data_IF_704028295057
#
_entry.id   IF_704028295057
#
_cell.length_a   1.000
_cell.length_b   1.000
_cell.length_c   1.000
_cell.angle_alpha   90.00
_cell.angle_beta   90.00
_cell.angle_gamma   90.00
#
_symmetry.space_group_name_H-M   'P 1'
#
loop_
_entity.id
_entity.type
_entity.pdbx_description
1 polymer ?
#
# COMPACT_ATOMS: atom_id res chain seq x y z
N UNK A 1 -62.31 -47.71 6.69
CA UNK A 1 -63.51 -47.48 5.94
C UNK A 1 -63.77 -45.88 5.42
N UNK A 2 -64.10 -45.31 4.91
CA UNK A 2 -65.04 -43.99 4.70
C UNK A 2 -63.90 -42.69 4.44
N UNK A 3 -63.77 -42.77 3.10
CA UNK A 3 -63.33 -41.72 2.29
C UNK A 3 -63.97 -40.69 2.57
N UNK A 4 -63.29 -39.23 2.75
CA UNK A 4 -64.15 -37.85 2.14
C UNK A 4 -62.90 -37.35 0.94
N UNK A 5 -63.40 -37.68 -0.57
CA UNK A 5 -62.54 -36.43 -1.57
C UNK A 5 -62.95 -34.84 -1.33
N UNK A 6 -61.98 -34.32 -0.69
CA UNK A 6 -62.61 -32.85 -1.32
C UNK A 6 -61.42 -31.63 -2.19
N UNK A 7 -62.08 -31.97 -2.96
CA UNK A 7 -61.47 -31.46 -4.59
C UNK A 7 -61.59 -29.34 -3.83
N UNK A 8 -60.57 -29.28 -3.79
CA UNK A 8 -60.58 -27.52 -3.62
C UNK A 8 -59.88 -27.08 -5.05
N UNK A 9 -60.35 -26.73 -6.21
CA UNK A 9 -59.66 -25.88 -7.28
C UNK A 9 -59.89 -24.73 -6.88
N UNK A 10 -58.95 -24.03 -6.60
CA UNK A 10 -58.39 -22.54 -6.79
C UNK A 10 -58.44 -22.31 -7.75
N UNK A 11 -58.88 -21.47 -8.70
CA UNK A 11 -58.33 -20.31 -9.92
C UNK A 11 -57.58 -18.95 -9.73
N UNK A 12 -56.33 -19.38 -9.92
CA UNK A 12 -55.70 -17.72 -9.80
C UNK A 12 -55.18 -17.59 -11.26
N UNK A 13 -55.60 -16.27 -11.32
CA UNK A 13 -55.74 -15.86 -12.38
C UNK A 13 -54.04 -15.41 -12.44
N UNK A 14 -53.39 -14.75 -14.16
CA UNK A 14 -52.11 -14.81 -14.09
C UNK A 14 -51.81 -13.04 -13.82
N UNK A 15 -51.14 -12.70 -12.29
CA UNK A 15 -50.57 -11.68 -12.19
C UNK A 15 -49.41 -11.45 -13.48
N UNK A 16 -49.96 -10.42 -14.11
CA UNK A 16 -48.56 -9.83 -15.29
C UNK A 16 -47.23 -9.21 -14.50
N UNK A 17 -46.63 -9.75 -13.91
CA UNK A 17 -45.38 -9.19 -13.46
C UNK A 17 -44.38 -8.19 -14.53
N UNK A 18 -44.88 -7.29 -14.06
CA UNK A 18 -43.80 -6.12 -15.01
C UNK A 18 -42.97 -5.56 -14.05
N UNK A 19 -41.82 -6.28 -14.16
CA UNK A 19 -40.45 -6.12 -13.56
C UNK A 19 -40.26 -5.06 -14.33
N UNK A 20 -40.58 -3.67 -13.47
CA UNK A 20 -39.59 -2.73 -13.86
C UNK A 20 -38.65 -2.41 -13.40
N UNK A 21 -37.10 -3.05 -14.00
CA UNK A 21 -36.20 -2.14 -13.34
C UNK A 21 -36.21 -0.87 -13.05
N UNK A 22 -36.13 -0.77 -12.37
CA UNK A 22 -35.96 0.52 -11.50
C UNK A 22 -34.55 0.94 -10.67
N UNK A 23 -33.77 1.44 -12.32
CA UNK A 23 -32.20 1.96 -12.83
C UNK A 23 -32.57 3.08 -11.57
N UNK A 24 -31.86 2.95 -10.49
CA UNK A 24 -30.84 4.64 -9.83
C UNK A 24 -30.39 5.52 -10.54
N UNK A 25 -31.55 6.37 -11.44
CA UNK A 25 -30.78 7.41 -11.85
C UNK A 25 -32.05 7.88 -12.56
N UNK A 26 -32.95 7.31 -13.11
CA UNK A 26 -33.88 7.11 -14.33
C UNK A 26 -34.47 8.61 -13.85
N UNK A 27 -34.62 9.92 -14.62
CA UNK A 27 -35.13 11.63 -13.87
C UNK A 27 -36.69 10.90 -14.88
N UNK A 28 -38.08 11.17 -14.21
CA UNK A 28 -39.30 11.24 -14.93
C UNK A 28 -39.31 12.21 -15.70
N UNK A 29 -40.05 11.87 -16.97
CA UNK A 29 -40.44 13.11 -17.24
C UNK A 29 -41.49 14.39 -17.52
N UNK A 30 -41.07 15.11 -16.92
CA UNK A 30 -41.89 16.70 -16.38
C UNK A 30 -42.84 16.70 -17.48
N UNK A 31 -44.07 17.23 -17.02
CA UNK A 31 -45.51 17.60 -18.22
C UNK A 31 -45.13 18.59 -18.80
N UNK A 32 -45.51 19.02 -19.85
CA UNK A 32 -45.59 20.27 -20.65
C UNK A 32 -46.22 21.51 -20.24
N UNK A 33 -46.06 22.36 -20.01
CA UNK A 33 -46.69 23.54 -19.80
C UNK A 33 -46.70 24.34 -18.02
N UNK A 34 -45.74 25.05 -17.68
CA UNK A 34 -46.08 26.03 -17.31
C UNK A 34 -44.48 27.16 -17.28
N UNK A 35 -45.24 28.64 -17.11
CA UNK A 35 -44.25 29.60 -17.98
C UNK A 35 -43.73 29.98 -17.11
N UNK A 36 -42.49 30.28 -17.52
CA UNK A 36 -41.06 30.70 -16.91
C UNK A 36 -40.68 32.09 -16.73
N UNK A 37 -40.29 32.39 -15.55
CA UNK A 37 -40.05 33.46 -15.33
C UNK A 37 -38.90 34.11 -15.57
N UNK A 38 -38.16 35.05 -15.99
CA UNK A 38 -37.13 35.32 -16.79
C UNK A 38 -35.83 35.00 -16.01
N UNK A 39 -34.36 34.60 -16.14
CA UNK A 39 -33.26 33.87 -15.05
C UNK A 39 -32.58 34.96 -15.05
N UNK A 40 -32.36 35.18 -13.83
CA UNK A 40 -31.07 35.73 -13.28
C UNK A 40 -29.63 36.18 -13.81
N UNK A 41 -28.98 36.89 -14.12
CA UNK A 41 -27.78 36.94 -14.91
C UNK A 41 -26.45 36.01 -14.07
N UNK A 42 -25.76 35.24 -14.75
CA UNK A 42 -24.68 34.14 -14.39
C UNK A 42 -23.94 34.69 -13.36
N UNK A 43 -23.67 33.46 -12.56
CA UNK A 43 -23.09 33.74 -11.21
C UNK A 43 -21.61 33.47 -12.18
N UNK A 44 -20.41 34.09 -12.35
CA UNK A 44 -19.13 33.57 -13.55
C UNK A 44 -19.06 31.83 -12.47
N UNK A 45 -18.62 31.18 -13.38
CA UNK A 45 -17.86 30.30 -12.99
C UNK A 45 -16.68 30.11 -11.89
N UNK A 46 -16.99 29.47 -10.78
CA UNK A 46 -16.06 29.69 -9.66
C UNK A 46 -14.92 28.76 -10.68
N UNK A 47 -13.52 29.39 -10.72
CA UNK A 47 -12.44 28.61 -10.47
C UNK A 47 -12.16 27.68 -9.58
N UNK A 48 -12.29 26.54 -10.20
CA UNK A 48 -12.14 25.16 -9.40
C UNK A 48 -10.63 25.23 -8.77
N UNK A 49 -10.19 25.75 -8.01
CA UNK A 49 -8.80 25.73 -7.34
C UNK A 49 -8.44 24.47 -7.02
N UNK A 50 -7.28 24.70 -8.19
CA UNK A 50 -6.66 23.31 -7.99
C UNK A 50 -6.23 22.68 -7.14
N UNK A 51 -6.32 21.86 -7.27
CA UNK A 51 -5.84 20.28 -5.88
C UNK A 51 -4.44 20.55 -6.18
N UNK A 52 -4.51 21.63 -4.21
CA UNK A 52 -3.10 21.34 -4.31
C UNK A 52 -2.03 20.10 -4.34
N UNK A 53 -1.02 20.48 -3.93
CA UNK A 53 0.10 19.32 -4.47
C UNK A 53 -0.34 18.43 -3.38
N UNK A 54 -0.65 16.94 -3.38
CA UNK A 54 -0.93 15.76 -2.89
C UNK A 54 0.20 15.47 -1.58
N UNK A 55 0.38 16.07 -0.58
CA UNK A 55 1.32 15.84 0.72
C UNK A 55 1.57 13.88 0.27
N UNK A 56 3.19 14.35 0.56
CA UNK A 56 3.78 13.06 0.63
C UNK A 56 3.40 11.89 1.89
N UNK A 57 3.00 10.63 1.27
CA UNK A 57 3.26 9.96 2.57
C UNK A 57 3.88 9.92 3.52
N UNK A 58 3.85 9.68 4.80
CA UNK A 58 5.34 9.26 5.01
C UNK A 58 4.78 7.80 5.78
N UNK A 59 6.02 6.90 5.21
CA UNK A 59 5.40 5.44 6.15
C UNK A 59 5.66 5.45 7.98
N UNK A 60 4.46 4.15 7.79
CA UNK A 60 4.28 3.79 9.49
C UNK A 60 5.25 3.39 10.10
N UNK A 61 5.41 4.08 11.17
CA UNK A 61 6.96 3.72 11.95
C UNK A 61 6.80 1.99 12.82
N UNK A 62 7.92 1.86 12.53
CA UNK A 62 8.07 0.32 13.82
C UNK A 62 6.95 0.57 14.82
N UNK A 63 7.23 1.58 15.57
CA UNK A 63 6.22 1.46 17.14
C UNK A 63 4.61 1.20 17.17
N UNK A 64 4.66 1.77 16.04
CA UNK A 64 3.08 1.19 15.91
C UNK A 64 2.60 -0.57 15.80
N UNK A 65 3.64 -1.21 15.69
CA UNK A 65 3.58 -3.05 15.88
C UNK A 65 4.12 -3.22 16.99
N UNK A 66 5.19 -2.55 17.60
CA UNK A 66 5.98 -3.19 18.18
C UNK A 66 5.18 -3.56 20.00
N UNK A 67 5.37 -4.77 20.57
CA UNK A 67 4.23 -5.03 21.94
C UNK A 67 3.43 -5.36 21.89
N UNK A 68 2.54 -5.41 20.48
CA UNK A 68 1.11 -5.55 20.09
C UNK A 68 1.08 -7.31 20.07
N UNK A 69 -0.14 -7.64 19.68
CA UNK A 69 -0.68 -9.16 19.63
C UNK A 69 -1.39 -8.53 18.12
N UNK A 70 -0.60 -9.13 17.28
CA UNK A 70 -1.22 -9.18 15.74
C UNK A 70 -1.68 -10.55 15.16
N UNK A 71 -3.25 -10.36 15.21
CA UNK A 71 -3.93 -11.34 14.77
C UNK A 71 -3.98 -11.27 13.20
N UNK A 72 -3.61 -12.33 12.30
CA UNK A 72 -4.56 -12.82 10.81
C UNK A 72 -5.64 -12.27 10.71
N UNK A 73 -6.00 -11.73 10.00
CA UNK A 73 -7.42 -11.08 9.90
C UNK A 73 -7.92 -10.95 11.21
N UNK A 74 -7.79 -10.19 11.87
CA UNK A 74 -8.41 -10.02 13.34
C UNK A 74 -8.78 -11.02 13.99
N UNK A 75 -8.38 -12.33 13.72
CA UNK A 75 -9.37 -13.16 14.64
C UNK A 75 -8.32 -14.71 14.93
N UNK A 76 -7.23 -14.61 13.91
CA UNK A 76 -6.28 -15.97 13.80
C UNK A 76 -4.89 -16.29 13.70
N UNK A 77 -4.17 -16.83 14.40
CA UNK A 77 -2.97 -16.63 15.28
C UNK A 77 -2.95 -15.61 15.93
N UNK A 78 -1.22 -16.23 15.94
CA UNK A 78 -0.49 -14.35 16.78
C UNK A 78 0.74 -14.11 16.19
N UNK A 79 0.97 -12.98 15.70
CA UNK A 79 2.08 -12.53 16.05
C UNK A 79 2.75 -11.57 16.49
N UNK A 80 3.28 -11.50 17.60
CA UNK A 80 4.12 -10.28 18.45
C UNK A 80 5.67 -10.28 17.74
N UNK A 81 6.49 -8.39 17.86
CA UNK A 81 7.09 -8.53 17.26
C UNK A 81 7.44 -7.48 18.37
N UNK A 82 9.57 -7.62 19.14
CA UNK A 82 10.00 -7.17 19.61
C UNK A 82 10.93 -5.90 18.76
N UNK A 83 11.68 -5.10 19.34
CA UNK A 83 13.06 -4.46 18.50
C UNK A 83 14.20 -4.93 20.27
N UNK A 84 14.94 -5.42 19.37
CA UNK A 84 16.12 -5.60 20.58
C UNK A 84 17.53 -4.88 19.92
N UNK A 85 17.54 -3.61 20.68
CA UNK A 85 18.55 -2.32 20.02
C UNK A 85 17.76 -2.55 18.71
N UNK A 86 18.86 -2.25 17.40
CA UNK A 86 18.30 -1.71 16.32
C UNK A 86 17.24 -2.67 15.42
N UNK A 87 17.33 -3.70 15.71
CA UNK A 87 16.85 -5.27 15.46
C UNK A 87 15.49 -5.32 15.87
N UNK A 88 14.30 -5.46 14.57
CA UNK A 88 13.23 -5.98 15.24
C UNK A 88 13.27 -7.66 15.07
N UNK A 89 12.76 -8.20 16.17
CA UNK A 89 12.36 -9.56 16.19
C UNK A 89 11.19 -10.22 16.54
N UNK A 90 10.23 -11.41 15.66
CA UNK A 90 9.39 -12.21 16.27
C UNK A 90 9.29 -12.71 17.64
N UNK A 91 8.69 -12.23 18.70
CA UNK A 91 8.75 -13.01 20.09
C UNK A 91 8.07 -14.16 20.05
N UNK A 92 6.80 -13.96 19.75
CA UNK A 92 5.69 -14.82 19.53
C UNK A 92 5.05 -14.67 18.15
N UNK A 93 5.38 -16.80 17.50
CA UNK A 93 4.69 -16.69 15.76
C UNK A 93 3.79 -17.28 16.54
N UNK A 94 2.34 -17.59 16.31
CA UNK A 94 1.82 -19.01 16.19
C UNK A 94 0.69 -18.89 15.07
N UNK A 95 1.15 -19.98 14.26
CA UNK A 95 0.26 -20.08 12.97
C UNK A 95 -0.93 -21.05 12.86
N UNK A 96 -2.11 -20.51 12.21
CA UNK A 96 -3.82 -21.40 12.70
C UNK A 96 -3.62 -21.67 10.91
N UNK A 97 -4.14 -22.90 11.13
CA UNK A 97 -4.17 -23.53 9.61
C UNK A 97 -5.23 -24.99 9.54
N UNK A 98 -5.07 -25.82 8.53
CA UNK A 98 -5.95 -26.94 9.28
C UNK A 98 -5.61 -27.67 8.57
N UNK A 99 -5.56 -28.88 9.15
CA UNK A 99 -4.62 -30.51 8.92
C UNK A 99 -4.99 -30.67 7.88
N UNK A 100 -3.61 -31.30 7.69
CA UNK A 100 -3.02 -31.86 6.06
C UNK A 100 -3.46 -33.39 5.73
N UNK A 101 -4.08 -34.35 6.75
CA UNK A 101 -5.02 -35.32 6.86
C UNK A 101 -5.90 -35.27 6.46
N UNK A 102 -6.62 -33.87 7.82
CA UNK A 102 -8.31 -33.96 7.34
C UNK A 102 -8.63 -32.42 7.34
N UNK A 103 -8.90 -31.82 6.51
CA UNK A 103 -8.87 -30.03 5.58
C UNK A 103 -10.15 -29.50 7.07
N UNK A 104 -10.88 -30.03 7.45
CA UNK A 104 -12.48 -29.81 8.05
C UNK A 104 -11.34 -29.63 9.76
N UNK A 105 -10.22 -29.63 9.78
CA UNK A 105 -10.03 -29.48 11.50
C UNK A 105 -8.34 -28.89 11.35
N UNK A 106 -8.84 -27.95 12.87
CA UNK A 106 -7.74 -26.74 12.73
C UNK A 106 -6.91 -27.35 13.48
N UNK A 107 -5.39 -26.51 12.74
CA UNK A 107 -4.19 -26.97 13.73
C UNK A 107 -3.55 -25.28 13.92
N UNK A 108 -2.79 -25.71 14.49
CA UNK A 108 -1.81 -24.11 14.97
C UNK A 108 -0.07 -25.15 14.80
N UNK A 109 0.66 -24.16 14.78
CA UNK A 109 2.11 -24.58 14.81
C UNK A 109 2.55 -22.93 15.66
N UNK A 110 3.14 -23.30 16.15
CA UNK A 110 3.97 -22.27 17.23
C UNK A 110 5.46 -22.13 16.19
N UNK A 111 6.04 -21.23 16.02
CA UNK A 111 7.21 -21.13 15.32
C UNK A 111 8.74 -20.11 16.21
N UNK A 112 9.73 -20.39 16.41
CA UNK A 112 10.50 -19.73 17.40
C UNK A 112 10.52 -20.30 18.69
N UNK A 113 10.65 -21.64 18.50
CA UNK A 113 10.35 -22.33 20.36
C UNK A 113 11.92 -22.61 20.47
N UNK A 114 12.45 -22.41 20.04
CA UNK A 114 14.42 -22.24 19.83
C UNK A 114 14.76 -20.43 20.00
N UNK A 115 14.03 -20.09 20.27
CA UNK A 115 14.14 -17.86 20.68
C UNK A 115 13.44 -17.12 19.60
N UNK A 116 13.75 -16.10 19.67
CA UNK A 116 13.22 -14.67 18.93
C UNK A 116 13.39 -14.92 17.53
N UNK A 117 12.57 -14.77 16.24
CA UNK A 117 12.57 -14.61 14.92
C UNK A 117 13.46 -13.78 14.51
N UNK A 118 14.86 -13.16 14.20
CA UNK A 118 14.85 -11.85 13.66
C UNK A 118 14.40 -11.84 11.83
N UNK A 119 13.75 -10.28 11.99
CA UNK A 119 13.55 -9.87 11.06
C UNK A 119 14.78 -9.35 9.96
N UNK A 120 14.97 -9.54 8.98
CA UNK A 120 15.90 -8.88 8.20
C UNK A 120 15.16 -8.03 7.28
N UNK A 121 15.45 -6.35 7.77
CA UNK A 121 15.16 -5.06 6.84
C UNK A 121 15.22 -5.49 4.90
N UNK A 122 14.68 -5.48 4.46
CA UNK A 122 14.52 -5.76 2.76
C UNK A 122 14.09 -3.45 2.13
N UNK A 123 13.94 -2.90 3.11
CA UNK A 123 14.01 -1.55 2.64
C UNK A 123 12.15 -0.73 2.35
N UNK A 124 12.41 -0.39 1.03
CA UNK A 124 11.27 0.16 0.84
C UNK A 124 10.19 -0.18 -0.82
N UNK A 125 10.50 -0.90 -0.86
CA UNK A 125 10.26 -1.44 -2.50
C UNK A 125 9.19 -0.52 -3.26
N UNK A 126 8.01 -0.64 -2.16
CA UNK A 126 6.69 -0.15 -2.80
C UNK A 126 6.60 1.06 -1.91
N UNK A 127 7.55 1.34 -1.27
CA UNK A 127 7.11 2.56 -0.22
C UNK A 127 6.61 2.24 1.16
N UNK A 128 6.25 1.39 1.15
CA UNK A 128 6.30 0.69 2.77
C UNK A 128 7.31 0.10 2.87
N UNK A 129 7.74 0.03 4.41
CA UNK A 129 8.99 -0.74 5.27
C UNK A 129 8.81 -2.09 4.82
N UNK A 130 9.71 -2.75 4.33
CA UNK A 130 9.26 -4.19 4.06
C UNK A 130 10.88 -5.20 4.71
N UNK A 131 10.07 -6.10 5.15
CA UNK A 131 10.75 -6.93 6.36
C UNK A 131 10.31 -8.38 5.70
N UNK A 132 11.33 -9.25 6.07
CA UNK A 132 11.76 -10.99 5.46
C UNK A 132 11.73 -11.45 6.78
N UNK A 133 11.19 -12.67 7.50
CA UNK A 133 11.19 -13.77 7.75
C UNK A 133 11.77 -14.67 7.46
N UNK A 134 12.98 -15.03 8.11
CA UNK A 134 13.97 -15.81 6.94
C UNK A 134 13.08 -17.28 8.00
N UNK A 135 12.54 -17.83 7.75
CA UNK A 135 12.60 -19.25 8.13
C UNK A 135 12.92 -20.25 6.86
N UNK A 136 13.35 -21.89 7.15
CA UNK A 136 13.40 -22.79 6.45
C UNK A 136 12.11 -23.59 5.82
N UNK A 137 11.27 -23.23 6.35
CA UNK A 137 9.55 -23.76 6.29
C UNK A 137 8.85 -22.57 5.83
N UNK A 138 8.91 -21.34 6.12
CA UNK A 138 7.54 -20.44 5.84
C UNK A 138 8.27 -19.50 6.22
N UNK A 139 9.11 -18.98 4.89
CA UNK A 139 9.75 -17.32 4.56
C UNK A 139 8.63 -17.00 4.11
N UNK A 140 8.31 -15.47 5.02
CA UNK A 140 7.56 -14.34 4.53
C UNK A 140 8.07 -13.13 4.21
N UNK A 141 7.20 -12.24 3.72
CA UNK A 141 7.29 -11.09 3.36
C UNK A 141 6.37 -10.03 4.07
N UNK A 142 6.97 -9.18 4.90
CA UNK A 142 6.20 -8.65 6.11
C UNK A 142 6.17 -6.99 5.51
N UNK A 143 4.87 -6.35 4.88
CA UNK A 143 4.70 -4.47 4.71
C UNK A 143 4.40 -3.69 6.04
N UNK A 144 5.20 -3.41 6.50
CA UNK A 144 4.96 -2.20 7.80
C UNK A 144 3.76 -1.09 7.11
N UNK A 145 2.47 -1.12 8.07
CA UNK A 145 1.09 -0.68 7.90
C UNK A 145 0.99 0.17 9.12
N UNK A 146 0.52 1.25 9.15
CA UNK A 146 0.13 1.75 10.17
C UNK A 146 -0.79 0.93 11.56
N UNK A 147 -0.08 0.33 12.27
CA UNK A 147 -0.46 -0.88 13.32
C UNK A 147 -0.73 -2.13 12.79
N UNK A 148 -0.15 -2.60 12.03
CA UNK A 148 -0.42 -3.67 11.11
C UNK A 148 0.62 -4.16 10.03
N UNK A 149 1.10 -5.49 9.94
CA UNK A 149 1.80 -6.06 8.43
C UNK A 149 0.70 -7.00 7.76
N UNK A 150 1.18 -6.65 6.42
CA UNK A 150 0.58 -7.12 5.66
C UNK A 150 1.94 -8.23 5.18
N UNK A 151 1.46 -9.55 5.47
CA UNK A 151 2.10 -10.92 4.60
C UNK A 151 1.66 -10.71 3.59
N UNK A 152 2.76 -11.88 3.11
CA UNK A 152 2.94 -12.53 1.67
C UNK A 152 3.84 -13.57 2.16
N UNK A 153 3.62 -14.67 1.48
CA UNK A 153 4.19 -15.78 0.95
C UNK A 153 5.12 -15.57 -0.57
N UNK A 154 6.26 -16.13 -0.82
CA UNK A 154 6.33 -16.33 -2.09
C UNK A 154 5.90 -17.75 -2.95
N UNK A 155 5.64 -18.67 -2.28
CA UNK A 155 5.50 -20.16 -2.48
C UNK A 155 4.20 -20.31 -1.80
N UNK A 156 3.20 -19.40 -1.70
CA UNK A 156 1.53 -19.61 -0.84
C UNK A 156 1.69 -20.64 0.64
N UNK A 157 0.71 -21.12 0.45
CA UNK A 157 0.44 -21.71 2.09
C UNK A 157 1.96 -22.54 2.69
N UNK A 158 2.39 -22.42 4.12
CA UNK A 158 2.71 -23.04 4.44
C UNK A 158 2.17 -24.55 5.39
N UNK A 159 3.05 -25.52 5.09
CA UNK A 159 2.90 -26.99 5.25
C UNK A 159 4.18 -27.54 6.07
N UNK A 160 3.58 -27.98 6.99
CA UNK A 160 4.21 -28.90 8.16
C UNK A 160 4.19 -30.03 7.82
N UNK A 161 4.81 -31.18 7.83
CA UNK A 161 4.29 -32.36 7.45
C UNK A 161 4.36 -32.74 8.85
N UNK A 162 5.40 -32.77 10.36
CA UNK A 162 5.85 -32.78 11.17
C UNK A 162 4.55 -32.72 12.18
N UNK A 163 3.95 -31.31 11.79
CA UNK A 163 2.88 -31.24 12.76
C UNK A 163 0.85 -31.45 12.10
N UNK A 164 1.35 -31.86 10.99
CA UNK A 164 0.09 -31.98 9.99
C UNK A 164 -0.86 -30.98 10.12
N UNK A 165 0.01 -29.98 9.62
CA UNK A 165 -0.49 -28.49 9.30
C UNK A 165 -0.29 -28.10 8.41
N UNK A 166 -1.39 -27.25 7.59
CA UNK A 166 -1.36 -26.10 6.33
C UNK A 166 -2.13 -25.09 6.29
N UNK A 167 -0.97 -23.87 6.76
CA UNK A 167 -1.47 -22.57 7.46
C UNK A 167 -0.91 -21.72 5.84
N UNK A 168 -2.04 -21.15 5.67
CA UNK A 168 -2.35 -19.65 4.96
C UNK A 168 -1.87 -19.04 5.77
N UNK A 169 -0.86 -18.18 5.61
CA UNK A 169 -0.44 -16.85 6.50
C UNK A 169 -0.78 -15.25 6.01
N UNK A 170 -0.88 -15.73 4.42
CA UNK A 170 -1.04 -14.45 3.55
C UNK A 170 -1.99 -13.62 3.97
N UNK A 171 -2.16 -12.41 3.90
CA UNK A 171 -3.82 -11.35 4.59
C UNK A 171 -2.50 -10.17 5.30
N UNK A 172 -3.90 -9.94 6.04
CA UNK A 172 -3.47 -8.69 6.87
C UNK A 172 -3.16 -9.06 8.72
N UNK A 173 -2.34 -8.95 8.96
CA UNK A 173 -1.97 -9.20 10.24
C UNK A 173 -2.53 -7.71 11.34
N UNK A 174 -3.05 -7.83 11.93
CA UNK A 174 -3.55 -6.38 12.85
C UNK A 174 -4.13 -6.63 14.18
N UNK A 175 -4.58 -5.58 14.59
CA UNK A 175 -5.23 -5.80 15.61
C UNK A 175 -6.61 -6.93 15.87
N UNK A 176 -6.58 -7.28 17.39
CA UNK A 176 -8.22 -7.91 16.79
C UNK A 176 -9.46 -7.11 16.66
N UNK A 177 -10.02 -7.06 16.07
CA UNK A 177 -11.31 -6.48 15.70
C UNK A 177 -12.19 -5.92 17.12
N UNK A 178 -12.43 -6.92 17.81
CA UNK A 178 -12.90 -6.19 19.34
C UNK A 178 -12.08 -5.06 19.89
N UNK A 179 -11.03 -5.22 19.61
CA UNK A 179 -9.81 -3.79 19.96
C UNK A 179 -10.24 -2.80 19.92
N UNK A 180 -10.96 -2.56 18.60
CA UNK A 180 -11.06 -0.97 18.12
C UNK A 180 -12.27 -0.15 19.11
N UNK A 181 -11.93 1.00 19.38
CA UNK A 181 -13.09 1.62 19.99
C UNK A 181 -13.98 2.29 19.03
N UNK A 182 -15.06 3.01 19.22
CA UNK A 182 -15.81 4.18 18.56
C UNK A 182 -15.03 5.31 17.55
N UNK A 183 -14.27 5.83 18.38
CA UNK A 183 -13.39 6.79 18.34
C UNK A 183 -12.42 6.45 17.14
N UNK A 184 -11.95 5.34 17.12
CA UNK A 184 -10.70 5.03 16.14
C UNK A 184 -11.65 4.46 14.72
N UNK A 185 -12.83 3.92 14.90
CA UNK A 185 -13.48 3.39 14.08
C UNK A 185 -13.87 4.67 13.45
N UNK A 186 -14.35 5.61 14.02
CA UNK A 186 -14.77 7.25 13.27
C UNK A 186 -13.42 7.65 12.51
N UNK A 187 -12.36 7.54 13.28
CA UNK A 187 -11.16 7.78 12.28
C UNK A 187 -10.89 7.26 11.26
N UNK A 188 -10.69 6.00 11.62
CA UNK A 188 -10.55 4.96 10.40
C UNK A 188 -11.37 5.36 8.72
N UNK A 189 -12.87 6.03 9.19
CA UNK A 189 -13.41 6.26 8.13
C UNK A 189 -12.98 7.07 7.28
N UNK A 190 -12.55 8.42 7.94
CA UNK A 190 -11.67 9.69 7.83
C UNK A 190 -10.40 9.51 6.83
N UNK A 191 -9.67 8.97 7.54
CA UNK A 191 -8.79 8.54 7.23
C UNK A 191 -8.92 7.79 5.90
N UNK A 192 -9.29 6.88 5.72
CA UNK A 192 -9.54 6.03 4.28
C UNK A 192 -9.72 7.00 3.42
N UNK A 193 -11.05 7.77 3.47
CA UNK A 193 -11.38 8.89 2.60
C UNK A 193 -10.39 10.17 2.20
N UNK A 194 -9.72 10.01 3.37
CA UNK A 194 -8.44 11.30 3.00
C UNK A 194 -7.28 10.50 1.73
N UNK A 195 -7.04 8.78 1.83
CA UNK A 195 -5.96 7.87 1.20
C UNK A 195 -6.51 7.80 0.05
N UNK A 196 -8.19 7.01 -0.22
CA UNK A 196 -8.50 7.40 -1.32
C UNK A 196 -8.49 8.91 -1.99
N UNK A 197 -8.52 9.77 -1.96
CA UNK A 197 -8.40 10.95 -2.32
C UNK A 197 -6.90 10.78 -3.59
N UNK A 198 -6.15 10.94 -2.12
CA UNK A 198 -4.52 11.09 -2.46
C UNK A 198 -4.28 9.68 -3.29
N UNK A 199 -4.75 8.14 -3.21
CA UNK A 199 -4.50 7.66 -4.38
C UNK A 199 -4.67 7.83 -5.36
N UNK A 200 -5.89 8.72 -5.51
CA UNK A 200 -6.98 8.70 -6.78
C UNK A 200 -6.11 9.75 -7.88
N UNK A 201 -5.84 11.30 -7.12
CA UNK A 201 -4.77 11.99 -7.57
C UNK A 201 -3.56 11.16 -8.10
N UNK A 202 -2.47 10.70 -7.17
CA UNK A 202 -1.38 10.16 -7.61
C UNK A 202 -1.50 9.08 -8.91
N UNK A 203 -2.42 8.33 -9.22
CA UNK A 203 -3.28 7.80 -9.92
C UNK A 203 -3.07 8.63 -11.25
N UNK A 204 -3.69 9.65 -11.14
CA UNK A 204 -3.85 10.43 -12.34
C UNK A 204 -2.84 11.63 -12.47
N UNK A 205 -2.08 11.23 -11.72
CA UNK A 205 -0.53 11.96 -11.68
C UNK A 205 0.46 10.95 -12.61
N UNK A 206 0.40 9.76 -12.17
CA UNK A 206 1.41 8.51 -13.14
C UNK A 206 0.86 8.36 -14.56
N UNK A 207 -0.91 8.71 -14.38
CA UNK A 207 -1.75 8.43 -16.09
C UNK A 207 -0.62 9.82 -16.72
N UNK A 208 -0.66 10.66 -16.15
CA UNK A 208 -0.74 11.89 -16.73
C UNK A 208 0.92 11.31 -17.52
N UNK A 209 1.71 10.85 -16.53
CA UNK A 209 3.39 10.58 -16.76
C UNK A 209 3.75 9.62 -17.44
N UNK A 210 2.60 8.62 -18.04
CA UNK A 210 2.58 7.56 -19.05
C UNK A 210 2.09 7.87 -19.93
N UNK A 211 1.52 9.18 -20.34
CA UNK A 211 0.91 9.82 -21.39
C UNK A 211 1.56 8.94 -22.60
N UNK A 212 2.97 9.27 -23.14
CA UNK A 212 3.80 8.93 -24.30
C UNK A 212 3.62 7.60 -24.54
N UNK A 213 3.29 6.85 -23.22
CA UNK A 213 3.92 4.90 -23.25
C UNK A 213 2.86 4.57 -22.89
N UNK A 214 1.43 4.14 -23.90
CA UNK A 214 0.53 3.86 -23.83
C UNK A 214 0.42 2.49 -23.38
N UNK A 215 1.23 1.48 -22.99
CA UNK A 215 1.20 -0.01 -22.78
C UNK A 215 1.62 0.41 -20.99
N UNK A 216 2.51 1.37 -20.36
CA UNK A 216 2.79 1.22 -19.48
C UNK A 216 1.14 1.95 -18.33
N UNK A 217 0.67 2.81 -19.76
CA UNK A 217 -0.55 2.89 -18.95
C UNK A 217 -1.62 2.45 -18.76
N UNK A 218 -1.88 1.50 -19.56
CA UNK A 218 -2.91 0.29 -20.13
C UNK A 218 -2.88 -1.17 -18.58
N UNK A 219 -1.26 -0.84 -18.35
CA UNK A 219 -0.84 -1.69 -17.34
C UNK A 219 -1.16 -1.15 -15.61
N UNK A 220 -1.42 0.20 -15.78
CA UNK A 220 -1.53 1.27 -14.80
C UNK A 220 -2.73 1.03 -14.51
N UNK A 221 -3.27 1.08 -15.50
CA UNK A 221 -5.26 0.83 -15.01
C UNK A 221 -5.87 -0.47 -14.92
N UNK A 222 -5.20 -1.44 -15.40
CA UNK A 222 -5.67 -2.85 -15.15
C UNK A 222 -4.93 -2.99 -13.56
N UNK A 223 -3.67 -2.55 -13.43
CA UNK A 223 -3.35 -2.45 -12.18
C UNK A 223 -4.20 -1.84 -11.02
N UNK A 224 -5.03 -0.70 -11.21
CA UNK A 224 -5.96 -0.24 -10.48
C UNK A 224 -6.96 -0.82 -10.23
N UNK A 225 -7.28 -1.65 -11.77
CA UNK A 225 -8.69 -2.41 -11.24
C UNK A 225 -8.43 -3.56 -10.70
N UNK A 226 -7.37 -4.19 -10.62
CA UNK A 226 -7.24 -5.40 -10.03
C UNK A 226 -6.84 -4.83 -8.57
N UNK A 227 -6.43 -4.12 -8.12
CA UNK A 227 -6.28 -3.06 -6.93
C UNK A 227 -7.52 -3.34 -5.86
N UNK A 228 -8.82 -2.99 -6.37
CA UNK A 228 -10.34 -3.01 -6.08
C UNK A 228 -10.69 -4.05 -5.48
N UNK A 229 -10.53 -5.15 -6.76
CA UNK A 229 -11.35 -6.60 -6.46
C UNK A 229 -10.07 -7.32 -5.08
N UNK A 230 -8.56 -7.38 -5.20
CA UNK A 230 -8.18 -7.81 -4.53
C UNK A 230 -8.14 -6.98 -2.59
N UNK A 231 -8.58 -5.82 -2.74
CA UNK A 231 -8.55 -5.04 -1.90
C UNK A 231 -10.17 -6.12 -0.95
N UNK A 232 -10.75 -6.02 -1.75
CA UNK A 232 -12.01 -6.67 -0.99
C UNK A 232 -12.03 -8.04 -0.90
N UNK A 233 -11.64 -8.79 -1.51
CA UNK A 233 -11.16 -10.31 -1.29
C UNK A 233 -10.16 -10.66 -0.11
N UNK A 234 -9.63 -9.62 0.05
CA UNK A 234 -8.45 -9.66 1.04
C UNK A 234 -9.10 -9.32 2.62
N UNK A 235 -10.06 -8.17 2.24
CA UNK A 235 -10.32 -7.74 3.48
C UNK A 235 -12.28 -8.01 3.93
N UNK A 236 -12.35 -8.95 3.46
CA UNK A 236 -13.55 -9.95 3.70
C UNK A 236 -13.68 -10.76 4.51
N UNK A 237 -12.37 -11.07 5.00
CA UNK A 237 -11.79 -12.53 5.89
C UNK A 237 -11.60 -11.41 6.70
N UNK A 238 -11.13 -10.30 7.42
CA UNK A 238 -10.99 -9.27 8.38
C UNK A 238 -12.28 -9.76 9.57
N UNK A 239 -11.84 -9.62 10.45
CA UNK A 239 -13.30 -9.70 11.81
C UNK A 239 -13.59 -8.60 11.66
N UNK A 240 -15.17 -7.90 11.54
CA UNK A 240 -15.89 -7.45 11.53
C UNK A 240 -15.71 -6.38 10.54
N UNK A 241 -14.88 -6.14 9.63
CA UNK A 241 -14.58 -5.49 8.41
C UNK A 241 -15.62 -4.04 7.93
N UNK A 242 -16.74 -4.63 8.17
CA UNK A 242 -17.70 -4.15 7.31
C UNK A 242 -18.17 -2.42 8.31
N UNK A 243 -17.90 -2.98 10.21
CA UNK A 243 -18.19 -2.20 11.25
C UNK A 243 -17.04 -0.84 11.11
N UNK A 244 -16.02 -1.57 11.34
CA UNK A 244 -14.63 -0.70 11.31
C UNK A 244 -14.07 -0.54 10.30
N UNK A 245 -13.67 -1.07 9.25
CA UNK A 245 -12.81 -0.34 7.98
C UNK A 245 -11.44 -0.45 8.15
N UNK A 246 -10.75 -1.36 8.93
CA UNK A 246 -9.44 -1.10 9.46
C UNK A 246 -8.65 -1.86 8.21
N UNK A 247 -9.41 -2.78 7.45
CA UNK A 247 -8.48 -3.74 6.38
C UNK A 247 -8.17 -3.00 5.49
N UNK A 248 -9.70 -2.08 4.74
CA UNK A 248 -9.54 -0.99 3.89
C UNK A 248 -8.80 -0.17 3.40
N UNK A 249 -8.49 0.73 4.99
CA UNK A 249 -7.55 2.03 5.33
C UNK A 249 -6.45 0.97 5.03
N UNK A 250 -5.87 0.19 5.89
CA UNK A 250 -4.57 -0.47 5.68
C UNK A 250 -4.07 -0.56 3.85
N UNK A 251 -4.62 -1.67 3.58
CA UNK A 251 -4.15 -1.35 2.48
C UNK A 251 -4.54 -0.50 1.23
N UNK A 252 -5.39 0.84 1.76
CA UNK A 252 -5.51 1.98 0.63
C UNK A 252 -4.23 2.95 1.20
N UNK A 253 -3.69 2.70 2.38
CA UNK A 253 -2.62 3.32 2.93
C UNK A 253 -1.66 2.68 1.96
N UNK A 254 -1.00 1.01 1.88
CA UNK A 254 -0.31 0.46 1.55
C UNK A 254 -0.54 0.66 -0.23
N UNK A 255 -1.55 0.83 -0.96
CA UNK A 255 -1.67 1.59 -2.74
C UNK A 255 -0.84 2.70 -2.65
N UNK A 256 -1.45 3.83 -1.58
CA UNK A 256 -1.18 5.26 -1.65
C UNK A 256 0.67 5.27 -1.69
N UNK A 257 1.25 4.88 -0.81
CA UNK A 257 3.05 4.36 -0.79
C UNK A 257 3.37 3.94 -1.85
N UNK A 258 2.56 2.92 -2.26
CA UNK A 258 3.43 2.37 -3.35
C UNK A 258 3.36 3.29 -4.95
N UNK A 259 2.20 4.04 -4.88
CA UNK A 259 2.05 5.17 -5.94
C UNK A 259 2.68 6.27 -5.99
N UNK A 260 2.68 6.25 -4.80
CA UNK A 260 4.14 7.85 -4.37
C UNK A 260 6.07 7.10 -4.76
N UNK A 261 6.03 6.06 -4.50
CA UNK A 261 6.89 5.02 -4.83
C UNK A 261 7.29 5.28 -6.23
N UNK A 262 6.09 4.56 -7.20
CA UNK A 262 6.62 4.63 -8.59
C UNK A 262 6.57 6.36 -9.14
N UNK A 263 5.69 7.13 -8.84
CA UNK A 263 5.95 8.64 -8.80
C UNK A 263 7.46 9.15 -8.60
N UNK A 264 8.36 8.57 -7.21
CA UNK A 264 9.64 9.07 -6.74
C UNK A 264 10.71 8.41 -7.92
N UNK A 265 10.90 6.88 -8.21
CA UNK A 265 11.62 6.59 -8.62
C UNK A 265 12.05 7.63 -10.18
N UNK A 266 10.98 7.64 -10.82
CA UNK A 266 11.14 8.63 -12.17
C UNK A 266 12.09 10.00 -11.66
N UNK A 267 11.69 10.48 -10.32
CA UNK A 267 12.10 11.59 -10.03
C UNK A 267 13.30 11.64 -9.74
N UNK A 268 13.83 10.29 -9.11
CA UNK A 268 15.65 10.00 -9.07
C UNK A 268 16.10 9.81 -10.28
N UNK A 269 15.80 9.28 -11.15
CA UNK A 269 16.54 9.30 -12.99
C UNK A 269 16.52 10.28 -13.31
N UNK A 270 15.24 11.51 -13.44
CA UNK A 270 15.51 12.75 -13.88
C UNK A 270 16.53 13.74 -12.97
N UNK A 271 16.73 13.51 -11.86
CA UNK A 271 17.72 13.87 -11.05
C UNK A 271 19.56 13.75 -11.48
N UNK A 272 19.28 12.06 -11.78
CA UNK A 272 20.56 11.75 -12.33
C UNK A 272 20.98 12.24 -13.47
N UNK A 273 19.96 12.20 -14.36
CA UNK A 273 20.12 12.94 -15.90
C UNK A 273 20.51 14.25 -16.03
N UNK A 274 19.89 14.85 -15.05
CA UNK A 274 20.19 16.44 -14.62
C UNK A 274 21.59 16.65 -14.39
N UNK A 275 21.96 15.94 -13.21
CA UNK A 275 23.23 15.89 -12.68
C UNK A 275 24.24 15.32 -13.89
N UNK A 276 24.22 14.42 -14.40
CA UNK A 276 24.64 14.10 -15.78
C UNK A 276 25.02 14.83 -16.88
N UNK A 277 24.29 15.99 -17.16
CA UNK A 277 24.01 16.66 -18.50
C UNK A 277 25.00 17.73 -17.79
N UNK A 278 24.71 18.08 -16.44
CA UNK A 278 25.29 19.63 -16.19
C UNK A 278 26.77 19.12 -15.53
N UNK A 279 27.26 18.31 -15.38
CA UNK A 279 28.65 17.98 -15.18
C UNK A 279 29.52 17.48 -16.65
N UNK A 280 28.45 17.18 -17.53
CA UNK A 280 29.07 17.26 -19.16
C UNK A 280 29.54 18.28 -19.97
N UNK A 281 28.27 19.50 -19.68
CA UNK A 281 28.36 21.05 -19.92
C UNK A 281 29.76 21.79 -19.47
N UNK A 282 30.20 21.09 -18.15
CA UNK A 282 31.18 22.24 -17.42
C UNK A 282 32.50 21.76 -18.03
N UNK A 283 32.56 20.48 -18.55
CA UNK A 283 33.44 19.58 -19.38
C UNK A 283 33.39 20.68 -20.99
N UNK A 284 32.88 20.99 -21.14
CA UNK A 284 32.86 21.73 -23.11
C UNK A 284 33.02 23.57 -22.60
N UNK A 285 33.27 23.75 -21.51
CA UNK A 285 34.31 25.39 -21.87
C UNK A 285 35.74 25.20 -21.96
N UNK A 286 35.36 25.90 -24.04
CA UNK A 286 36.61 25.84 -24.88
C UNK A 286 37.85 26.57 -23.74
N UNK A 287 38.88 26.12 -23.37
CA UNK A 287 40.40 26.72 -22.72
C UNK A 287 40.60 27.64 -23.95
N UNK A 288 41.03 28.83 -23.86
CA UNK A 288 41.73 29.47 -24.03
C UNK A 288 43.14 28.91 -24.56
N UNK A 289 43.74 29.45 -25.90
CA UNK A 289 44.98 29.06 -25.72
C UNK A 289 46.16 30.14 -25.03
N UNK A 290 46.98 29.57 -24.03
CA UNK A 290 47.97 30.45 -23.29
C UNK A 290 49.06 30.85 -24.37
N UNK A 291 49.22 31.92 -24.89
CA UNK A 291 50.56 31.83 -25.86
C UNK A 291 51.74 32.20 -24.86
N UNK A 292 52.69 32.06 -25.13
CA UNK A 292 53.92 31.87 -24.56
C UNK A 292 55.22 32.26 -25.48
N UNK A 293 56.39 32.62 -25.49
CA UNK A 293 57.10 33.06 -24.18
C UNK A 293 57.91 34.90 -24.62
N UNK A 294 58.60 35.00 -23.36
CA UNK A 294 60.46 35.49 -23.71
C UNK A 294 60.50 36.02 -22.64
N UNK A 295 61.67 36.79 -22.26
CA UNK A 295 62.41 36.59 -20.57
C UNK A 295 63.48 37.73 -20.70
N UNK A 296 63.66 37.93 -19.71
CA UNK A 296 64.92 38.67 -19.19
C UNK A 296 65.42 38.37 -17.90
N UNK A 297 66.62 38.16 -17.54
CA UNK A 297 67.53 38.28 -16.51
C UNK A 297 67.17 38.19 -14.73
N UNK A 298 68.38 38.51 -14.02
CA UNK A 298 69.59 37.52 -13.66
C UNK A 298 69.73 37.26 -12.16
N UNK A 299 70.26 37.29 -11.68
CA UNK A 299 70.21 36.63 -10.35
C UNK A 299 71.17 37.78 -9.73
N UNK A 300 71.56 38.16 -8.05
CA UNK A 300 72.43 36.66 -7.31
C UNK A 300 72.21 36.86 -5.59
N UNK A 301 72.37 35.84 -5.57
CA UNK A 301 72.09 34.95 -4.17
C UNK A 301 72.30 35.50 -2.80
N UNK A 302 72.02 34.72 -1.89
CA UNK A 302 72.47 34.59 -0.66
C UNK A 302 72.26 33.37 0.19
N UNK A 303 73.31 32.59 1.02
CA UNK A 303 73.69 31.51 1.11
C UNK A 303 72.82 31.23 2.74
N UNK A 304 72.92 29.74 2.91
CA UNK A 304 72.44 29.34 3.86
C UNK A 304 73.31 29.35 5.29
N UNK A 305 72.15 29.03 6.62
CA UNK A 305 73.09 28.83 7.76
C UNK A 305 72.35 27.66 8.81
N UNK A 306 72.95 26.21 8.68
CA UNK A 306 73.16 25.33 10.04
C UNK A 306 71.79 24.88 10.38
N UNK A 307 71.64 23.40 10.27
CA UNK A 307 70.67 23.12 11.14
C UNK A 307 71.77 23.11 12.65
N UNK A 308 71.42 22.50 14.23
CA UNK A 308 71.45 21.02 14.49
C UNK A 308 70.37 20.73 15.32
N UNK A 309 69.86 19.52 15.40
CA UNK A 309 70.93 18.51 15.87
C UNK A 309 70.51 18.03 17.13
N UNK A 310 69.72 16.71 17.49
CA UNK A 310 69.93 16.31 18.72
C UNK A 310 68.82 16.13 19.89
N UNK A 311 68.02 15.40 20.24
CA UNK A 311 68.07 13.69 20.20
C UNK A 311 67.03 12.73 19.76
#
# INVERSE_FOLDING_TARGET
MRAFLLIFALVLAPLSAQAQLALPGAVAPTPEGESMAPPKPHAAPRKTEGAGPVSRPKPPAESAILGQTLSLNGTRGVLTVEKTGDDLRVTRLVLAGAKVSHPNQSCEVAMGDDGPITLKALGAPDGATRYELQSSVCPMLLDLLGGALRVSTPFGACVFMQADCRADVSGLWGPPAASFSESQIKTFERERAGLEKSTQARFRDLLNKFKKKPDLARLLVKDQADFGASRSKTCRDYDKEETHGFCALRLTEARDLALHARLADDAGDRKAEKGAAEKNTRKAAPRKPAAAPRPTTLAPAAAPTAQPGLY
#
